data_IF_288539472727
#
_entry.id   IF_288539472727
#
_cell.length_a   1.000
_cell.length_b   1.000
_cell.length_c   1.000
_cell.angle_alpha   90.00
_cell.angle_beta   90.00
_cell.angle_gamma   90.00
#
_symmetry.space_group_name_H-M   'P 1'
#
loop_
_entity.id
_entity.type
_entity.pdbx_description
1 polymer ?
#
# COMPACT_ATOMS: atom_id res chain seq x y z
N UNK A 1 -3.76 16.03 -11.98
CA UNK A 1 -3.74 15.15 -11.25
C UNK A 1 -2.97 14.38 -11.79
N UNK A 2 -1.95 13.22 -10.88
CA UNK A 2 -1.51 11.95 -11.59
C UNK A 2 -3.03 10.62 -11.52
N UNK A 3 -3.18 9.60 -12.32
CA UNK A 3 -3.96 8.72 -12.39
C UNK A 3 -3.15 7.12 -12.02
N UNK A 4 -3.03 6.61 -10.68
CA UNK A 4 -2.99 5.36 -10.89
C UNK A 4 -3.85 4.43 -11.39
N UNK A 5 -3.69 3.15 -11.76
CA UNK A 5 -4.51 2.33 -12.11
C UNK A 5 -3.85 0.79 -12.11
N UNK A 6 -4.71 -0.25 -12.11
CA UNK A 6 -3.57 -1.81 -11.92
C UNK A 6 -4.30 -2.52 -12.87
N UNK A 7 -3.37 -3.71 -13.42
CA UNK A 7 -3.85 -5.04 -13.87
C UNK A 7 -3.62 -6.22 -13.19
N UNK A 8 -3.98 -7.26 -13.45
CA UNK A 8 -2.98 -8.71 -12.67
C UNK A 8 -4.61 -9.43 -12.10
N UNK A 9 -5.47 -8.97 -12.14
CA UNK A 9 -6.85 -9.68 -11.76
C UNK A 9 -7.79 -10.08 -12.80
N UNK A 10 -7.67 -11.40 -12.65
CA UNK A 10 -9.33 -12.00 -13.54
C UNK A 10 -10.23 -12.04 -12.85
N UNK A 11 -10.91 -11.69 -13.98
CA UNK A 11 -13.12 -11.49 -13.24
C UNK A 11 -13.72 -12.16 -14.58
N UNK A 12 -14.91 -12.69 -13.66
CA UNK A 12 -15.75 -13.37 -14.66
C UNK A 12 -16.90 -12.34 -15.25
N UNK A 13 -17.61 -12.89 -16.03
CA UNK A 13 -19.03 -11.98 -16.63
C UNK A 13 -19.35 -11.62 -15.51
N UNK A 14 -19.53 -11.98 -14.34
CA UNK A 14 -20.36 -11.09 -13.38
C UNK A 14 -19.46 -10.24 -12.56
N UNK A 15 -18.33 -10.29 -12.89
CA UNK A 15 -17.50 -9.03 -11.99
C UNK A 15 -16.47 -9.67 -10.81
N UNK A 16 -16.85 -11.54 -10.81
CA UNK A 16 -16.21 -12.03 -9.73
C UNK A 16 -14.80 -12.23 -9.86
N UNK A 17 -13.99 -11.78 -9.04
CA UNK A 17 -12.23 -12.30 -8.85
C UNK A 17 -12.34 -14.00 -8.67
N UNK A 18 -11.74 -14.30 -10.05
CA UNK A 18 -11.64 -15.77 -10.04
C UNK A 18 -9.66 -15.83 -9.92
N UNK A 19 -8.53 -15.32 -10.26
CA UNK A 19 -7.62 -15.26 -10.17
C UNK A 19 -6.11 -14.44 -10.27
N UNK A 20 -5.73 -14.61 -10.51
CA UNK A 20 -4.77 -13.46 -11.17
C UNK A 20 -4.03 -13.78 -12.71
N UNK A 21 -4.17 -12.84 -13.44
CA UNK A 21 -3.35 -12.86 -14.87
C UNK A 21 -2.82 -11.74 -15.52
N UNK A 22 -1.23 -12.23 -15.66
CA UNK A 22 -0.73 -10.96 -16.03
C UNK A 22 -0.27 -11.35 -17.54
N UNK A 23 -0.98 -12.15 -18.61
CA UNK A 23 -0.83 -12.34 -19.85
C UNK A 23 -0.81 -11.32 -20.90
N UNK A 24 -0.22 -11.63 -21.70
CA UNK A 24 0.26 -9.81 -22.64
C UNK A 24 -1.12 -9.77 -23.10
N UNK A 25 -2.36 -10.06 -23.33
CA UNK A 25 -3.24 -10.01 -23.87
C UNK A 25 -4.08 -9.43 -22.95
N UNK A 26 -4.33 -10.28 -21.58
CA UNK A 26 -4.87 -9.41 -21.00
C UNK A 26 -4.34 -8.08 -20.02
N UNK A 27 -2.98 -7.90 -19.95
CA UNK A 27 -2.74 -6.61 -19.82
C UNK A 27 -3.06 -5.60 -21.15
N UNK A 28 -3.02 -6.08 -21.94
CA UNK A 28 -3.14 -4.97 -22.96
C UNK A 28 -5.29 -4.83 -23.23
N UNK A 29 -5.59 -5.61 -23.05
CA UNK A 29 -7.22 -5.33 -22.48
C UNK A 29 -7.75 -4.64 -21.01
N UNK A 30 -6.95 -4.66 -19.95
CA UNK A 30 -7.12 -4.04 -18.88
C UNK A 30 -6.72 -2.83 -19.17
N UNK A 31 -5.48 -2.68 -19.52
CA UNK A 31 -5.62 -0.91 -20.36
C UNK A 31 -6.39 -0.10 -20.94
N UNK A 32 -6.95 -1.05 -22.02
CA UNK A 32 -7.77 -0.43 -23.06
C UNK A 32 -9.68 -0.40 -22.31
N UNK A 33 -9.58 -1.13 -21.69
CA UNK A 33 -10.58 -0.98 -20.62
C UNK A 33 -10.48 0.54 -19.60
N UNK A 34 -9.49 0.50 -18.39
CA UNK A 34 -8.91 1.43 -17.53
C UNK A 34 -9.05 3.01 -18.78
N UNK A 35 -8.56 3.37 -19.86
CA UNK A 35 -8.66 4.52 -20.81
C UNK A 35 -10.20 4.73 -21.24
N UNK A 36 -10.89 3.68 -21.52
CA UNK A 36 -11.78 4.16 -21.29
C UNK A 36 -13.17 3.95 -20.61
N UNK A 37 -12.80 3.56 -19.59
CA UNK A 37 -13.51 4.19 -18.57
C UNK A 37 -13.15 5.52 -17.59
N UNK A 38 -11.88 5.91 -18.28
CA UNK A 38 -11.36 7.08 -17.01
C UNK A 38 -11.39 8.18 -18.27
N UNK A 39 -11.51 7.66 -19.29
CA UNK A 39 -11.80 8.71 -20.84
C UNK A 39 -10.38 9.74 -21.18
N UNK A 40 -9.67 9.02 -21.02
CA UNK A 40 -7.74 9.69 -20.97
C UNK A 40 -7.18 8.87 -22.32
N UNK A 41 -6.27 9.51 -22.51
CA UNK A 41 -5.69 9.02 -24.01
C UNK A 41 -4.06 8.26 -23.42
N UNK A 42 -4.08 8.18 -22.13
CA UNK A 42 -2.88 7.82 -21.24
C UNK A 42 -3.66 7.69 -19.78
N UNK A 43 -2.73 6.39 -19.54
CA UNK A 43 -2.79 6.31 -18.05
C UNK A 43 -1.01 6.73 -17.39
N UNK A 44 -1.19 7.97 -16.01
CA UNK A 44 0.51 8.48 -15.73
C UNK A 44 1.15 7.03 -14.97
N UNK A 45 0.43 6.01 -14.59
CA UNK A 45 1.21 5.04 -13.85
C UNK A 45 0.16 3.50 -13.82
N UNK A 46 0.45 2.34 -14.19
CA UNK A 46 0.32 1.42 -14.50
C UNK A 46 0.84 0.59 -13.97
N UNK A 47 0.43 -0.24 -12.40
CA UNK A 47 0.60 -1.10 -11.51
C UNK A 47 0.38 -2.44 -11.68
N UNK A 48 0.91 -3.60 -11.69
CA UNK A 48 0.43 -5.04 -11.40
C UNK A 48 0.28 -5.23 -10.14
N UNK A 49 -0.69 -5.17 -10.14
CA UNK A 49 -1.52 -5.47 -8.52
C UNK A 49 -1.37 -6.73 -7.37
N UNK A 50 -0.33 -7.78 -8.22
CA UNK A 50 -0.03 -9.02 -7.83
C UNK A 50 0.47 -9.60 -8.91
N UNK A 51 1.68 -10.01 -8.32
CA UNK A 51 3.00 -10.44 -9.43
C UNK A 51 1.74 -12.32 -9.26
N UNK A 52 1.88 -12.24 -11.10
CA UNK A 52 1.48 -13.54 -11.11
C UNK A 52 2.37 -14.73 -11.55
N UNK A 53 2.35 -15.47 -10.75
CA UNK A 53 3.36 -17.01 -11.23
C UNK A 53 3.51 -17.65 -11.76
N UNK A 54 2.53 -17.29 -12.48
CA UNK A 54 3.12 -18.28 -13.82
C UNK A 54 3.21 -17.75 -15.16
N UNK A 55 3.46 -16.40 -15.11
CA UNK A 55 4.17 -15.50 -16.06
C UNK A 55 4.82 -15.04 -15.76
N UNK A 56 6.36 -15.34 -16.75
CA UNK A 56 7.66 -15.04 -16.65
C UNK A 56 7.65 -13.04 -16.03
N UNK A 57 7.97 -12.68 -15.25
CA UNK A 57 8.09 -11.17 -14.82
C UNK A 57 8.13 -10.09 -15.53
N UNK A 58 9.60 -10.86 -16.55
CA UNK A 58 10.22 -10.23 -17.83
C UNK A 58 8.98 -10.15 -18.85
N UNK A 59 8.33 -11.25 -19.35
CA UNK A 59 7.29 -10.60 -20.17
C UNK A 59 6.32 -10.12 -19.75
N UNK A 60 5.61 -9.65 -18.59
CA UNK A 60 5.09 -9.05 -18.27
C UNK A 60 5.47 -7.60 -18.44
N UNK A 61 6.87 -6.97 -17.92
CA UNK A 61 7.48 -5.59 -17.75
C UNK A 61 7.60 -4.90 -19.69
N UNK A 62 8.18 -6.31 -20.44
CA UNK A 62 8.16 -6.40 -21.58
C UNK A 62 6.94 -6.03 -22.44
N UNK A 63 5.59 -6.10 -21.79
CA UNK A 63 4.45 -6.02 -22.30
C UNK A 63 3.95 -4.40 -22.29
N UNK A 64 4.14 -4.14 -20.77
CA UNK A 64 4.20 -2.87 -20.45
C UNK A 64 4.82 -2.01 -20.87
N UNK A 65 6.35 -2.17 -21.42
CA UNK A 65 7.26 -1.05 -22.15
C UNK A 65 6.46 -1.15 -23.26
N UNK A 66 5.78 -2.06 -24.18
CA UNK A 66 5.43 -1.74 -25.42
C UNK A 66 4.21 -0.58 -25.57
N UNK A 67 3.54 -0.60 -24.54
CA UNK A 67 2.64 0.11 -24.17
C UNK A 67 2.48 1.34 -23.80
N UNK A 68 4.05 1.26 -23.27
CA UNK A 68 4.64 2.90 -22.88
C UNK A 68 5.15 3.16 -23.87
N UNK A 69 5.41 2.76 -25.39
CA UNK A 69 6.37 3.10 -26.17
C UNK A 69 5.14 3.30 -26.85
N UNK A 70 3.59 2.77 -26.95
CA UNK A 70 2.28 3.41 -27.70
C UNK A 70 2.04 4.45 -27.21
N UNK A 71 2.59 5.13 -26.19
CA UNK A 71 2.11 6.52 -25.52
C UNK A 71 0.89 6.25 -24.61
N UNK A 72 0.35 4.42 -24.08
CA UNK A 72 -0.90 4.61 -23.47
C UNK A 72 -0.57 4.42 -22.13
N UNK A 73 0.90 4.28 -21.61
CA UNK A 73 1.03 4.29 -20.25
C UNK A 73 2.11 4.92 -20.55
N UNK A 74 2.30 5.80 -19.01
CA UNK A 74 3.39 6.83 -18.63
C UNK A 74 4.50 5.91 -18.02
N UNK A 75 4.35 5.73 -17.24
CA UNK A 75 4.87 4.67 -15.90
C UNK A 75 4.73 3.55 -15.46
N UNK A 76 5.67 2.59 -15.49
CA UNK A 76 5.12 0.86 -14.60
C UNK A 76 5.44 1.15 -12.98
N UNK A 77 4.42 0.62 -12.41
CA UNK A 77 4.84 0.15 -10.97
C UNK A 77 4.42 -1.29 -10.51
N UNK A 78 4.51 -1.62 -9.57
CA UNK A 78 4.07 -3.11 -9.20
C UNK A 78 3.62 -3.10 -7.72
N UNK A 79 2.93 -3.82 -7.09
CA UNK A 79 2.51 -3.92 -6.02
C UNK A 79 2.80 -5.33 -5.30
N UNK A 80 3.21 -5.28 -3.79
CA UNK A 80 3.24 -6.31 -3.10
C UNK A 80 4.48 -7.49 -3.92
N UNK A 81 5.33 -6.89 -4.81
CA UNK A 81 6.43 -8.02 -5.40
C UNK A 81 7.66 -7.72 -4.70
N UNK A 82 8.28 -8.89 -4.27
CA UNK A 82 9.63 -9.08 -3.97
C UNK A 82 10.92 -9.08 -4.40
N UNK A 83 12.20 -8.24 -3.27
CA UNK A 83 13.24 -7.31 -4.26
C UNK A 83 13.42 -8.20 -5.18
N UNK A 84 13.55 -9.37 -5.74
CA UNK A 84 14.37 -10.07 -6.72
C UNK A 84 13.08 -9.86 -7.62
N UNK A 85 12.05 -10.33 -7.99
CA UNK A 85 11.23 -10.01 -8.65
C UNK A 85 11.01 -8.59 -9.22
N UNK A 86 11.50 -7.49 -8.06
CA UNK A 86 11.26 -6.19 -8.73
C UNK A 86 12.67 -5.78 -9.54
N UNK A 87 13.63 -6.39 -9.24
CA UNK A 87 14.89 -6.59 -9.80
C UNK A 87 15.14 -6.55 -11.61
N UNK A 88 14.07 -7.91 -11.63
CA UNK A 88 14.06 -8.80 -12.68
C UNK A 88 13.29 -7.64 -13.59
N UNK A 89 12.40 -7.26 -13.01
CA UNK A 89 11.31 -6.36 -13.86
C UNK A 89 11.92 -5.07 -14.55
N UNK A 90 12.51 -4.44 -13.05
CA UNK A 90 13.09 -3.10 -13.54
C UNK A 90 14.22 -3.26 -14.45
N UNK A 91 14.99 -4.05 -14.65
CA UNK A 91 16.22 -4.67 -15.73
C UNK A 91 15.28 -4.27 -17.35
N UNK A 92 14.10 -4.69 -17.39
CA UNK A 92 13.52 -4.78 -18.84
C UNK A 92 12.31 -3.33 -18.76
N UNK A 93 12.16 -3.16 -17.92
CA UNK A 93 11.67 -1.84 -18.29
C UNK A 93 11.36 -1.23 -16.55
N UNK A 94 11.75 -0.11 -16.32
CA UNK A 94 12.19 0.55 -15.44
C UNK A 94 10.93 0.82 -14.37
N UNK A 95 10.78 0.49 -13.40
CA UNK A 95 9.68 0.50 -12.18
C UNK A 95 9.88 1.91 -11.86
N UNK A 96 8.70 2.56 -11.58
CA UNK A 96 8.69 3.71 -11.26
C UNK A 96 8.27 4.03 -9.57
N UNK A 97 7.36 3.11 -9.31
CA UNK A 97 7.00 2.90 -8.38
C UNK A 97 6.53 1.42 -7.71
N UNK A 98 6.62 0.87 -6.29
CA UNK A 98 6.39 0.07 -5.76
C UNK A 98 5.04 0.25 -4.65
N UNK A 99 3.97 -0.30 -4.58
CA UNK A 99 3.01 -0.30 -3.67
C UNK A 99 2.24 -1.09 -2.77
N UNK A 100 3.28 -1.15 -1.41
CA UNK A 100 2.87 -2.07 -0.85
C UNK A 100 2.23 -1.67 0.64
N UNK A 101 1.68 -2.54 1.44
CA UNK A 101 1.25 -2.34 2.82
C UNK A 101 2.67 -1.44 3.76
N UNK A 102 2.11 -0.46 4.13
CA UNK A 102 3.48 0.02 5.48
C UNK A 102 2.95 0.92 6.46
N UNK A 103 3.17 0.90 7.39
CA UNK A 103 2.70 1.76 8.45
C UNK A 103 3.38 1.21 9.44
N UNK A 104 3.07 2.05 10.91
CA UNK A 104 3.41 2.33 12.36
C UNK A 104 3.15 0.20 12.77
N UNK A 105 1.86 -0.26 11.93
CA UNK A 105 0.87 -1.28 11.95
C UNK A 105 1.45 -2.26 11.48
N UNK A 106 2.31 -2.10 10.45
CA UNK A 106 3.23 -2.74 9.48
C UNK A 106 4.32 -2.61 9.00
N UNK A 107 5.43 -3.20 9.30
CA UNK A 107 7.18 -2.62 9.26
C UNK A 107 8.10 -3.60 8.16
N UNK A 108 7.48 -4.73 8.04
CA UNK A 108 7.95 -5.52 7.16
C UNK A 108 9.01 -4.68 5.77
N UNK A 109 8.75 -3.87 5.12
CA UNK A 109 9.09 -3.35 4.22
C UNK A 109 10.72 -3.02 3.99
N UNK A 110 10.62 -2.52 5.79
CA UNK A 110 12.03 -1.97 6.17
C UNK A 110 13.31 -2.98 6.21
N UNK A 111 12.65 -3.86 6.36
CA UNK A 111 13.95 -5.07 6.24
C UNK A 111 15.05 -4.79 4.76
N UNK A 112 14.20 -5.48 3.90
CA UNK A 112 14.42 -5.27 2.70
C UNK A 112 14.37 -4.44 1.58
N UNK A 113 12.87 -3.94 1.54
CA UNK A 113 11.85 -3.56 0.72
C UNK A 113 12.58 -2.33 0.46
N UNK A 114 12.69 -1.94 1.07
CA UNK A 114 13.10 0.14 1.16
C UNK A 114 14.42 0.10 1.07
N UNK A 115 15.05 -0.69 1.32
CA UNK A 115 16.91 -0.59 0.89
C UNK A 115 16.95 -0.47 -0.29
N UNK A 116 16.31 -2.05 -0.85
CA UNK A 116 16.32 -2.08 -2.50
C UNK A 116 16.01 -1.03 -3.33
N UNK A 117 14.62 -0.21 -3.08
CA UNK A 117 13.72 0.50 -3.39
C UNK A 117 15.05 2.21 -3.86
N UNK A 118 15.74 2.15 -2.85
CA UNK A 118 16.39 3.28 -2.23
C UNK A 118 17.94 3.04 -3.37
N UNK A 119 18.18 2.08 -3.35
CA UNK A 119 19.04 1.67 -4.24
C UNK A 119 18.86 1.90 -5.94
N UNK A 120 17.69 1.29 -6.11
CA UNK A 120 17.10 1.09 -7.38
C UNK A 120 16.62 2.73 -7.91
N UNK A 121 16.68 3.38 -7.18
CA UNK A 121 15.07 4.53 -7.43
C UNK A 121 14.35 4.74 -7.46
N UNK A 122 13.40 3.86 -6.71
CA UNK A 122 12.06 3.47 -6.90
C UNK A 122 11.37 4.39 -5.95
N UNK A 123 10.37 4.89 -6.49
CA UNK A 123 9.29 5.23 -5.02
C UNK A 123 8.44 4.43 -4.67
N UNK A 124 8.34 4.70 -3.19
CA UNK A 124 7.38 4.00 -2.33
C UNK A 124 6.45 4.53 -2.06
N UNK A 125 5.11 3.62 -2.21
CA UNK A 125 3.67 4.37 -2.32
C UNK A 125 2.78 3.24 -0.97
N UNK A 126 2.82 3.39 0.10
CA UNK A 126 2.06 2.44 1.30
C UNK A 126 0.60 2.86 1.34
N UNK A 127 0.08 1.35 0.96
CA UNK A 127 -1.44 1.26 0.57
C UNK A 127 -1.41 0.61 2.53
N UNK A 128 -3.27 1.29 2.76
CA UNK A 128 -3.20 1.28 3.89
C UNK A 128 -2.43 2.50 5.22
N UNK A 129 -2.12 3.08 5.56
CA UNK A 129 -0.96 3.36 5.71
C UNK A 129 -1.42 4.45 7.37
N UNK A 130 -2.77 3.60 7.76
CA UNK A 130 -3.52 4.38 9.00
C UNK A 130 -3.91 3.17 9.58
N UNK A 131 -3.24 1.83 8.58
CA UNK A 131 -3.41 0.54 9.37
C UNK A 131 -4.83 0.21 9.32
N UNK A 132 -5.53 0.20 8.14
CA UNK A 132 -7.63 0.23 7.74
C UNK A 132 -7.81 0.73 8.75
N UNK A 133 -7.85 2.11 9.61
CA UNK A 133 -8.43 2.74 10.56
C UNK A 133 -7.95 2.43 11.69
N UNK A 134 -7.30 1.48 12.09
CA UNK A 134 -6.70 1.38 13.38
C UNK A 134 -5.63 2.33 13.62
N UNK A 135 -4.90 2.90 13.50
CA UNK A 135 -4.05 3.89 13.78
C UNK A 135 -4.97 5.53 13.47
N UNK A 136 -6.28 5.71 13.72
CA UNK A 136 -7.15 6.39 13.58
C UNK A 136 -7.79 6.97 15.10
N UNK A 137 -7.24 5.93 16.11
CA UNK A 137 -7.77 5.97 17.81
C UNK A 137 -9.27 5.66 17.59
N UNK A 138 -9.81 5.13 16.17
CA UNK A 138 -11.59 4.98 16.06
C UNK A 138 -11.97 3.44 16.41
N UNK A 139 -10.66 3.02 16.08
CA UNK A 139 -11.27 1.01 16.70
C UNK A 139 -10.52 0.47 18.10
N UNK A 140 -11.88 0.39 18.51
CA UNK A 140 -11.51 -0.26 19.74
C UNK A 140 -11.80 -1.66 20.39
N UNK A 141 -11.58 -1.97 21.72
CA UNK A 141 -11.44 -3.65 21.69
C UNK A 141 -12.70 -3.84 21.47
N UNK A 142 -13.98 -2.78 21.38
CA UNK A 142 -15.18 -3.59 21.38
C UNK A 142 -15.92 -3.18 20.17
N UNK A 143 -15.07 -2.76 18.84
CA UNK A 143 -15.49 -2.37 17.88
C UNK A 143 -15.55 -3.78 17.17
N UNK A 144 -17.02 -4.07 16.63
CA UNK A 144 -17.71 -4.68 15.30
C UNK A 144 -17.83 -4.31 13.95
N UNK A 145 -16.97 -5.25 13.22
CA UNK A 145 -17.06 -4.73 11.46
C UNK A 145 -18.06 -5.49 11.26
N UNK A 146 -19.13 -5.18 10.26
CA UNK A 146 -20.09 -5.40 9.37
C UNK A 146 -19.83 -6.06 8.17
N UNK A 147 -21.32 -7.11 7.85
CA UNK A 147 -20.95 -7.90 6.38
C UNK A 147 -19.96 -7.03 5.70
N UNK A 148 -19.44 -7.33 4.98
CA UNK A 148 -18.61 -7.11 3.84
C UNK A 148 -17.58 -6.29 4.62
N UNK A 149 -17.23 -5.82 5.33
CA UNK A 149 -16.28 -5.09 5.87
C UNK A 149 -14.94 -6.45 5.54
N UNK A 150 -13.89 -6.14 5.15
CA UNK A 150 -12.92 -6.79 4.94
C UNK A 150 -11.88 -7.02 6.38
N UNK A 151 -11.96 -6.11 7.10
CA UNK A 151 -11.88 -5.93 8.84
C UNK A 151 -11.90 -7.27 9.32
N UNK A 152 -13.35 -7.81 9.49
CA UNK A 152 -13.54 -8.83 10.16
C UNK A 152 -13.22 -9.90 9.37
N UNK A 153 -12.50 -10.80 8.33
CA UNK A 153 -11.43 -11.96 8.24
C UNK A 153 -10.37 -11.71 8.62
N UNK A 154 -9.99 -10.41 8.89
CA UNK A 154 -8.38 -9.88 8.66
C UNK A 154 -7.37 -10.67 10.70
N UNK A 155 -7.12 -11.70 10.71
CA UNK A 155 -6.41 -12.27 11.74
C UNK A 155 -6.35 -11.05 13.09
N UNK A 156 -5.24 -10.05 12.39
CA UNK A 156 -4.90 -8.83 13.59
C UNK A 156 -6.36 -7.70 13.92
N UNK A 157 -7.06 -7.88 13.48
CA UNK A 157 -8.67 -7.48 13.63
C UNK A 157 -9.48 -8.22 14.68
N UNK A 158 -9.26 -9.74 14.96
CA UNK A 158 -9.37 -10.93 15.63
C UNK A 158 -9.73 -10.33 17.26
N UNK A 159 -10.58 -10.35 18.26
CA UNK A 159 -10.59 -9.99 19.35
C UNK A 159 -9.30 -9.62 20.40
N UNK A 160 -8.54 -10.50 20.36
CA UNK A 160 -7.55 -10.99 21.14
C UNK A 160 -6.68 -10.35 20.88
N UNK A 161 -6.28 -10.25 19.56
CA UNK A 161 -5.40 -9.84 18.47
C UNK A 161 -5.47 -7.82 18.84
N UNK A 162 -6.70 -7.56 18.08
CA UNK A 162 -7.04 -5.58 18.53
C UNK A 162 -7.12 -5.76 19.46
N UNK A 163 -7.24 -6.35 20.72
CA UNK A 163 -6.51 -5.68 22.52
C UNK A 163 -5.52 -5.22 22.74
N UNK A 164 -4.64 -6.57 21.97
CA UNK A 164 -3.05 -6.73 22.63
C UNK A 164 -2.40 -5.30 21.55
N UNK A 165 -2.90 -5.25 19.90
CA UNK A 165 -2.75 -4.33 19.34
C UNK A 165 -2.46 -2.51 19.80
N UNK A 166 -3.65 -2.50 20.61
CA UNK A 166 -4.02 -1.04 21.39
C UNK A 166 -2.97 -0.31 22.04
N UNK A 167 -2.27 -1.15 22.24
CA UNK A 167 -0.72 -0.29 22.69
C UNK A 167 -0.22 0.37 21.99
N UNK A 168 -0.29 0.29 20.90
CA UNK A 168 0.40 0.79 19.59
C UNK A 168 -0.57 2.25 19.51
N UNK A 169 -1.72 1.94 19.34
CA UNK A 169 -2.48 3.25 19.34
C UNK A 169 -2.38 3.96 20.37
N UNK A 170 -2.08 3.63 21.80
CA UNK A 170 -1.75 4.22 23.13
C UNK A 170 -0.47 5.10 23.05
N UNK A 171 0.46 4.74 22.24
CA UNK A 171 1.81 5.03 21.81
C UNK A 171 1.85 6.71 20.79
N UNK A 172 1.31 5.85 20.05
CA UNK A 172 0.36 6.95 19.03
C UNK A 172 0.19 8.48 19.44
N UNK A 173 -1.04 8.09 20.07
CA UNK A 173 -1.41 8.89 20.83
C UNK A 173 -0.90 10.09 22.07
N UNK A 174 -0.32 9.78 22.58
CA UNK A 174 0.50 10.22 23.04
C UNK A 174 1.41 11.10 22.87
N UNK A 175 2.04 10.88 21.43
CA UNK A 175 2.35 12.01 20.39
C UNK A 175 1.63 12.73 20.14
N UNK A 176 0.86 12.25 19.49
CA UNK A 176 -0.53 13.50 18.76
C UNK A 176 -0.89 14.56 20.32
N UNK A 177 -1.08 13.81 20.96
CA UNK A 177 -1.78 14.89 22.03
C UNK A 177 -0.09 15.98 22.44
N UNK A 178 0.52 15.99 22.48
CA UNK A 178 1.98 16.88 22.70
C UNK A 178 2.10 17.90 21.27
N UNK A 179 2.03 17.21 19.88
CA UNK A 179 1.62 17.95 18.71
C UNK A 179 0.35 18.52 18.84
N UNK A 180 -0.11 18.57 19.71
CA UNK A 180 -1.89 19.13 19.53
C UNK A 180 -2.81 18.77 17.78
N UNK A 181 -2.34 17.37 17.16
CA UNK A 181 -2.35 16.54 16.31
C UNK A 181 -3.71 15.51 16.43
N UNK A 182 -4.00 14.95 15.35
CA UNK A 182 -4.61 13.80 15.68
C UNK A 182 -3.66 12.51 15.37
N UNK A 183 -4.62 11.30 15.88
CA UNK A 183 -3.38 10.17 15.78
C UNK A 183 -3.63 10.05 14.46
N UNK A 184 -4.27 9.71 13.35
CA UNK A 184 -3.93 9.69 11.85
C UNK A 184 -2.99 10.94 11.27
N UNK A 185 -2.85 12.03 12.37
CA UNK A 185 -1.91 12.87 11.24
C UNK A 185 -0.63 12.11 11.57
N UNK A 186 -0.06 12.32 13.23
CA UNK A 186 0.74 11.54 13.56
C UNK A 186 1.30 10.12 12.68
N UNK A 187 0.95 9.14 12.58
CA UNK A 187 1.04 8.41 11.80
C UNK A 187 1.16 8.42 9.87
N UNK A 188 0.26 9.66 9.36
CA UNK A 188 1.16 9.62 8.05
C UNK A 188 2.26 10.37 8.76
N UNK A 189 2.82 11.26 9.18
CA UNK A 189 3.62 12.36 9.42
C UNK A 189 4.93 11.42 9.39
N UNK A 190 4.87 9.92 10.31
CA UNK A 190 6.01 8.99 10.36
C UNK A 190 6.48 8.43 9.42
N UNK A 191 4.95 8.17 8.62
CA UNK A 191 6.07 7.61 7.06
C UNK A 191 6.41 8.47 6.06
N UNK A 192 5.73 9.88 5.95
CA UNK A 192 6.42 10.98 5.32
C UNK A 192 8.07 11.14 5.78
N UNK A 193 8.25 10.96 7.11
CA UNK A 193 9.53 11.15 8.13
C UNK A 193 10.81 10.18 7.46
N UNK A 194 9.98 8.59 7.04
CA UNK A 194 10.72 7.74 7.37
C UNK A 194 12.17 8.10 5.58
N UNK A 195 11.49 8.45 4.25
CA UNK A 195 12.11 8.90 3.25
C UNK A 195 11.57 9.61 2.40
N UNK A 196 12.51 10.47 1.80
CA UNK A 196 11.50 12.27 0.70
C UNK A 196 11.29 10.75 -0.49
N UNK A 197 10.87 9.69 -0.99
CA UNK A 197 10.21 9.23 -2.17
C UNK A 197 8.86 8.19 -1.63
N UNK A 198 8.73 8.36 -0.60
CA UNK A 198 7.66 7.85 0.45
C UNK A 198 6.25 8.73 -0.40
N UNK A 199 5.11 7.82 -0.60
CA UNK A 199 3.91 9.05 -0.87
C UNK A 199 2.47 7.77 -0.51
N UNK A 200 2.44 8.26 1.12
CA UNK A 200 0.95 7.20 1.38
C UNK A 200 -0.23 7.78 0.89
N UNK A 201 -1.05 7.03 0.54
CA UNK A 201 -2.50 6.63 0.20
C UNK A 201 -3.48 6.40 0.84
N UNK A 202 -3.71 7.38 1.93
CA UNK A 202 -5.02 7.10 2.90
C UNK A 202 -6.21 7.22 2.23
N UNK A 203 -7.40 5.99 1.75
CA UNK A 203 -8.35 6.39 1.21
C UNK A 203 -9.69 7.21 2.44
N UNK A 204 -10.06 7.82 1.66
CA UNK A 204 -11.50 8.47 2.31
C UNK A 204 -12.65 8.75 1.52
N UNK A 205 -13.82 8.94 2.42
CA UNK A 205 -14.91 9.92 0.92
C UNK A 205 -15.45 10.72 1.85
N UNK A 206 -15.02 10.79 2.65
CA UNK A 206 -14.88 12.46 3.82
C UNK A 206 -14.16 13.91 3.57
N UNK A 207 -14.96 15.02 3.54
CA UNK A 207 -13.63 16.08 3.15
C UNK A 207 -13.21 16.20 4.18
N UNK A 208 -13.72 15.84 5.66
CA UNK A 208 -13.25 16.41 6.83
C UNK A 208 -11.94 15.36 7.06
N UNK A 209 -11.87 14.24 6.65
CA UNK A 209 -11.03 13.41 6.38
C UNK A 209 -10.39 13.33 5.57
N UNK A 210 -10.07 14.11 4.71
CA UNK A 210 -9.57 14.53 3.67
C UNK A 210 -8.20 15.52 3.91
N UNK A 211 -9.27 16.71 4.46
CA UNK A 211 -8.26 17.72 5.33
C UNK A 211 -7.30 17.51 6.31
N UNK A 212 -7.86 16.35 7.24
CA UNK A 212 -7.04 15.68 8.34
C UNK A 212 -6.17 15.13 8.02
N UNK A 213 -6.36 14.29 6.51
CA UNK A 213 -4.95 13.72 6.17
C UNK A 213 -4.04 14.68 5.38
N UNK A 214 -4.36 16.11 4.93
CA UNK A 214 -3.55 16.62 4.39
C UNK A 214 -2.84 17.25 5.60
N UNK A 215 -3.06 17.87 6.38
CA UNK A 215 -2.75 18.67 7.34
C UNK A 215 -1.24 17.71 8.09
N UNK A 216 -1.41 16.33 8.13
CA UNK A 216 -0.31 15.79 8.14
C UNK A 216 0.99 15.69 7.19
N UNK A 217 0.98 16.55 6.25
CA UNK A 217 1.92 17.27 5.65
C UNK A 217 2.88 18.51 6.32
N UNK A 218 1.86 19.31 7.33
CA UNK A 218 2.51 20.11 7.85
C UNK A 218 3.03 20.09 9.68
N UNK A 219 2.75 18.98 9.67
CA UNK A 219 3.21 18.03 11.18
C UNK A 219 4.43 17.92 11.40
N UNK A 220 5.31 18.73 11.59
CA UNK A 220 6.51 18.45 12.49
C UNK A 220 6.97 17.32 13.05
N UNK A 221 7.76 16.10 12.82
CA UNK A 221 8.28 15.04 14.38
C UNK A 221 9.57 15.16 14.53
N UNK A 222 9.63 15.99 15.42
CA UNK A 222 11.00 15.87 15.87
C UNK A 222 11.81 14.70 15.77
N UNK A 223 12.84 14.88 15.80
CA UNK A 223 13.90 13.36 16.53
C UNK A 223 13.70 12.71 17.35
N UNK A 224 12.96 13.62 18.21
CA UNK A 224 12.92 12.28 19.86
C UNK A 224 11.55 11.78 19.67
N UNK A 225 10.90 12.73 18.63
CA UNK A 225 9.57 11.82 18.94
C UNK A 225 9.39 10.76 17.92
N UNK A 226 10.42 11.01 16.59
CA UNK A 226 10.62 9.67 15.52
C UNK A 226 10.66 8.39 16.36
N UNK A 227 12.02 8.61 17.35
CA UNK A 227 13.13 7.82 17.68
C UNK A 227 11.84 7.26 19.18
N UNK A 228 11.17 8.00 19.58
CA UNK A 228 10.13 7.25 20.95
C UNK A 228 8.51 6.49 19.49
N UNK A 229 8.60 6.81 18.53
CA UNK A 229 7.71 6.32 17.89
C UNK A 229 8.06 5.08 17.09
N UNK A 230 9.75 4.81 17.07
CA UNK A 230 10.25 3.89 16.30
C UNK A 230 10.33 2.38 17.20
N UNK A 231 10.79 3.30 18.71
CA UNK A 231 11.75 2.68 19.72
C UNK A 231 10.18 1.52 20.24
N UNK A 232 9.19 2.69 20.49
CA UNK A 232 7.63 2.22 21.02
C UNK A 232 7.21 1.28 20.22
N UNK A 233 7.08 1.54 18.86
CA UNK A 233 6.71 0.74 17.64
C UNK A 233 7.13 -0.92 17.93
N UNK A 234 8.77 -0.93 18.01
CA UNK A 234 9.29 -2.31 17.45
C UNK A 234 9.04 -2.73 19.04
N UNK A 235 8.81 -2.34 20.33
CA UNK A 235 8.23 -3.02 21.20
C UNK A 235 6.88 -3.71 21.57
N UNK A 236 6.11 -3.16 20.56
CA UNK A 236 4.82 -3.63 20.81
C UNK A 236 5.00 -4.85 19.64
N UNK A 237 4.89 -6.15 20.23
CA UNK A 237 4.43 -7.52 19.08
C UNK A 237 3.40 -7.44 18.52
N UNK A 238 3.13 -6.82 16.91
CA UNK A 238 1.59 -6.76 16.86
C UNK A 238 1.08 -8.29 16.58
N UNK A 239 -0.43 -8.41 16.93
CA UNK A 239 -0.69 -9.74 17.06
C UNK A 239 -1.77 -10.20 16.19
N UNK A 240 -1.35 -10.82 15.59
CA UNK A 240 -2.22 -11.43 14.30
C UNK A 240 -2.00 -11.12 12.98
N UNK A 241 -1.94 -12.06 11.79
CA UNK A 241 -1.78 -11.90 10.72
C UNK A 241 -2.36 -11.18 9.70
N UNK A 242 -1.29 -10.81 9.05
CA UNK A 242 -1.94 -9.45 7.93
C UNK A 242 -2.48 -9.79 7.03
N UNK A 243 -3.19 -11.04 6.55
CA UNK A 243 -3.91 -11.78 5.61
C UNK A 243 -4.41 -12.94 6.24
N UNK A 244 -5.30 -13.53 5.89
CA UNK A 244 -5.63 -15.03 5.52
C UNK A 244 -4.95 -15.90 5.20
N UNK A 245 -4.70 -17.00 5.17
CA UNK A 245 -3.48 -17.71 4.68
C UNK A 245 -4.04 -17.50 2.84
N UNK A 246 -4.76 -17.97 2.56
CA UNK A 246 -5.01 -18.06 0.96
C UNK A 246 -5.32 -16.15 0.15
N UNK A 247 -4.96 -14.95 1.19
CA UNK A 247 -4.48 -13.73 0.20
C UNK A 247 -3.04 -13.52 1.14
N UNK A 248 -2.47 -13.80 1.62
CA UNK A 248 -0.92 -14.31 2.28
C UNK A 248 -0.11 -14.68 0.76
N UNK A 249 -0.78 -16.10 0.21
CA UNK A 249 -0.22 -16.27 -0.81
C UNK A 249 -0.11 -15.93 -1.78
N UNK A 250 -0.93 -14.54 -2.17
CA UNK A 250 -0.84 -13.53 -3.56
C UNK A 250 0.29 -12.50 -3.23
N UNK A 251 0.87 -12.81 -2.25
CA UNK A 251 2.16 -11.82 -1.98
C UNK A 251 3.02 -12.23 -2.55
N UNK A 252 4.14 -11.71 -3.41
CA UNK A 252 5.34 -12.75 -3.89
C UNK A 252 6.42 -11.74 -2.65
N UNK A 253 7.66 -12.80 -2.85
CA UNK A 253 8.35 -12.62 -1.44
C UNK A 253 9.75 -13.32 -2.01
#
# INVERSE_FOLDING_TARGET
VVIATKFGFAFDENGKQTGLTSRPDDIRAAVEGSLRRLRTDAIDLLYQHRVDPEIPIEDVAGTVRELIEAGKVHHFGMSEAGVETIRRAHAVQPVTALQSEYSLFWREPEAEILPALGELGIGFVPFSPLGRGFLTGQVTAGTQFGEGDIRASLPRFEREALEANLALVGLVTKVAERKNATVGQVALAWLLAQKPWIVPIPGTRRLERLDENLGSTDLDLTPEDLAELDSGSASVQVQGDRYPEAMQRMIDR
#
